data_IF_402922180040
#
_entry.id   IF_402922180040
#
_cell.length_a   1.000
_cell.length_b   1.000
_cell.length_c   1.000
_cell.angle_alpha   90.00
_cell.angle_beta   90.00
_cell.angle_gamma   90.00
#
_symmetry.space_group_name_H-M   'P 1'
#
loop_
_entity.id
_entity.type
_entity.pdbx_description
1 polymer ?
#
# COMPACT_ATOMS: atom_id res chain seq x y z
N UNK A 1 52.99 45.06 38.17
CA UNK A 1 53.78 45.67 39.60
C UNK A 1 52.63 44.91 40.81
N UNK A 2 53.10 44.30 41.17
CA UNK A 2 53.03 43.50 42.67
C UNK A 2 52.44 43.93 43.52
N UNK A 3 51.37 43.85 44.25
CA UNK A 3 51.45 43.90 45.89
C UNK A 3 50.65 42.59 46.74
N UNK A 4 51.51 41.61 47.31
CA UNK A 4 50.67 40.80 48.07
C UNK A 4 50.29 41.03 49.56
N UNK A 5 49.53 40.89 49.86
CA UNK A 5 49.30 41.17 51.51
C UNK A 5 48.60 40.03 51.84
N UNK A 6 49.01 39.38 53.03
CA UNK A 6 48.83 38.31 53.81
C UNK A 6 47.97 38.21 54.57
N UNK A 7 47.53 37.03 54.97
CA UNK A 7 46.18 36.59 55.96
C UNK A 7 46.71 36.54 56.99
N UNK A 8 45.72 36.97 57.89
CA UNK A 8 45.76 36.42 59.06
C UNK A 8 43.99 35.82 59.60
N UNK A 9 44.22 34.82 60.01
CA UNK A 9 43.08 34.12 60.91
C UNK A 9 41.56 33.34 59.98
N UNK A 10 42.05 32.42 60.12
CA UNK A 10 41.20 31.06 60.20
C UNK A 10 40.63 31.56 61.88
N UNK A 11 38.78 31.00 60.99
CA UNK A 11 37.77 30.57 61.98
C UNK A 11 36.45 30.60 61.34
N UNK A 12 36.75 30.54 59.74
CA UNK A 12 35.24 30.24 58.95
C UNK A 12 35.43 28.82 58.12
N UNK A 13 35.67 27.94 58.88
CA UNK A 13 35.93 26.61 58.42
C UNK A 13 35.32 25.74 59.29
N UNK A 14 33.29 25.91 58.78
CA UNK A 14 32.58 25.12 59.12
C UNK A 14 31.09 25.05 59.13
N UNK A 15 30.83 25.72 57.61
CA UNK A 15 29.33 26.00 57.13
C UNK A 15 29.48 25.59 55.76
N UNK A 16 30.25 24.52 55.22
CA UNK A 16 30.10 24.00 53.97
C UNK A 16 29.50 22.92 54.31
N UNK A 17 28.30 22.72 55.22
CA UNK A 17 27.19 21.92 54.99
C UNK A 17 26.73 21.84 53.04
N UNK A 18 26.96 20.70 52.86
CA UNK A 18 26.49 19.68 52.09
C UNK A 18 25.06 20.26 51.44
N UNK A 19 24.70 21.63 50.86
CA UNK A 19 23.99 21.72 49.56
C UNK A 19 24.66 20.59 48.56
N UNK A 20 24.02 19.33 48.95
CA UNK A 20 23.26 18.00 47.93
C UNK A 20 22.64 18.87 46.90
N UNK A 21 22.64 19.58 45.89
CA UNK A 21 22.09 19.85 44.65
C UNK A 21 22.38 18.26 44.20
N UNK A 22 20.55 18.07 44.43
CA UNK A 22 19.85 16.76 44.23
C UNK A 22 19.53 17.24 42.72
N UNK A 23 20.08 17.32 41.60
CA UNK A 23 19.73 17.34 40.45
C UNK A 23 18.88 16.06 39.93
N UNK A 24 17.59 16.62 40.42
CA UNK A 24 16.83 15.89 39.70
C UNK A 24 16.59 16.01 38.13
N UNK A 25 17.23 14.97 37.70
CA UNK A 25 16.77 15.01 36.19
C UNK A 25 15.82 14.39 36.07
N UNK A 26 14.88 15.27 35.72
CA UNK A 26 13.77 15.10 35.24
C UNK A 26 14.33 14.51 33.50
N UNK A 27 13.90 13.21 33.57
CA UNK A 27 13.92 12.55 32.57
C UNK A 27 12.85 13.24 32.08
N UNK A 28 12.69 14.35 31.44
CA UNK A 28 11.30 14.53 30.36
C UNK A 28 11.58 13.36 29.69
N UNK A 29 10.84 12.22 29.84
CA UNK A 29 10.14 10.92 29.17
C UNK A 29 9.29 11.69 27.98
N UNK A 30 10.38 11.91 26.39
CA UNK A 30 9.72 12.41 25.71
C UNK A 30 8.65 11.28 25.08
N UNK A 31 7.25 11.43 25.47
CA UNK A 31 6.59 10.72 24.93
C UNK A 31 6.48 10.36 23.65
N UNK A 32 7.38 9.69 23.31
CA UNK A 32 7.05 9.11 21.51
C UNK A 32 6.19 8.95 21.27
N UNK A 33 5.29 9.57 20.38
CA UNK A 33 4.31 9.35 19.80
C UNK A 33 4.05 8.18 19.29
N UNK A 34 3.16 7.08 19.62
CA UNK A 34 3.18 5.51 19.49
C UNK A 34 2.92 6.00 17.47
N UNK A 35 3.85 4.97 17.12
CA UNK A 35 3.81 5.26 15.62
C UNK A 35 2.45 4.46 14.99
N UNK A 36 2.01 4.96 13.85
CA UNK A 36 0.60 4.91 13.44
C UNK A 36 0.71 3.44 12.80
N UNK A 37 -0.21 3.03 13.10
CA UNK A 37 -0.60 1.42 11.85
C UNK A 37 -0.79 2.63 10.35
N UNK A 38 -0.47 1.77 9.61
CA UNK A 38 -0.56 2.05 8.44
C UNK A 38 -1.05 1.19 7.45
N UNK A 39 -2.03 1.09 6.34
CA UNK A 39 -2.95 0.58 5.76
C UNK A 39 -2.94 1.76 4.55
N UNK A 40 -2.24 0.77 3.30
CA UNK A 40 -1.86 1.29 2.05
C UNK A 40 -2.91 0.35 1.57
N UNK A 41 -4.11 0.63 0.48
CA UNK A 41 -4.69 0.70 -0.10
C UNK A 41 -4.35 1.18 -1.88
N UNK A 42 -4.60 0.18 -2.36
CA UNK A 42 -4.42 0.49 -3.88
C UNK A 42 -5.06 -0.67 -4.84
N UNK A 43 -5.80 -0.01 -5.46
CA UNK A 43 -7.25 -0.67 -6.42
C UNK A 43 -6.46 -0.24 -8.24
N UNK A 44 -6.61 -1.63 -8.71
CA UNK A 44 -6.16 -1.58 -9.96
C UNK A 44 -6.86 -1.41 -11.04
N UNK A 45 -6.33 -0.59 -12.13
CA UNK A 45 -6.98 -0.44 -13.06
C UNK A 45 -8.53 0.48 -12.51
N UNK A 46 -8.60 1.22 -11.86
CA UNK A 46 -9.71 2.01 -11.12
C UNK A 46 -9.30 3.61 -11.52
N UNK A 47 -10.46 3.69 -12.83
CA UNK A 47 -10.33 5.13 -13.46
C UNK A 47 -10.79 6.39 -12.36
N UNK A 48 -10.11 7.24 -12.48
CA UNK A 48 -10.39 8.88 -12.17
C UNK A 48 -12.00 8.88 -11.61
N UNK A 49 -12.48 8.87 -12.65
CA UNK A 49 -14.24 9.51 -12.88
C UNK A 49 -14.78 7.84 -12.69
N UNK A 50 -14.14 6.69 -11.72
CA UNK A 50 -15.25 5.62 -11.95
C UNK A 50 -15.82 5.50 -10.02
N UNK A 51 -15.16 6.97 -9.35
CA UNK A 51 -15.88 6.96 -8.09
C UNK A 51 -17.02 7.72 -7.24
N UNK A 52 -18.10 7.63 -6.59
CA UNK A 52 -18.95 8.43 -6.75
C UNK A 52 -18.32 10.01 -6.34
N UNK A 53 -17.82 10.27 -5.47
CA UNK A 53 -17.31 11.77 -5.01
C UNK A 53 -16.24 12.32 -6.29
N UNK A 54 -15.93 11.69 -7.34
CA UNK A 54 -15.73 12.49 -8.47
C UNK A 54 -16.78 12.43 -9.62
N UNK A 55 -18.01 12.35 -9.33
CA UNK A 55 -19.37 12.72 -9.87
C UNK A 55 -19.77 11.02 -11.19
N UNK A 56 -19.57 10.05 -10.41
CA UNK A 56 -20.39 9.16 -11.21
C UNK A 56 -21.51 8.73 -10.35
N UNK A 57 -22.26 8.37 -11.40
CA UNK A 57 -24.01 8.20 -10.90
C UNK A 57 -24.00 6.89 -11.02
N UNK A 58 -22.70 6.37 -11.62
CA UNK A 58 -23.68 4.60 -12.35
C UNK A 58 -22.99 3.56 -11.79
N UNK A 59 -21.27 4.06 -11.03
CA UNK A 59 -21.04 3.08 -10.37
C UNK A 59 -21.56 4.20 -8.81
N UNK A 60 -21.52 2.63 -8.24
CA UNK A 60 -21.73 2.76 -6.51
C UNK A 60 -20.55 2.48 -5.54
N UNK A 61 -19.52 3.41 -5.00
CA UNK A 61 -18.40 3.50 -4.58
C UNK A 61 -18.47 4.08 -2.64
N UNK A 62 -19.68 3.83 -1.96
CA UNK A 62 -20.62 4.41 -0.81
C UNK A 62 -19.01 4.34 -0.15
N UNK A 63 -18.30 3.41 0.23
CA UNK A 63 -17.08 3.18 1.18
C UNK A 63 -16.10 3.91 1.13
N UNK A 64 -15.24 4.27 0.14
CA UNK A 64 -14.39 5.11 -0.94
C UNK A 64 -15.11 6.34 -0.75
N UNK A 65 -16.26 6.95 -1.10
CA UNK A 65 -17.34 8.02 -0.35
C UNK A 65 -16.94 8.72 0.54
N UNK A 66 -17.22 7.77 1.64
CA UNK A 66 -17.34 7.84 3.10
C UNK A 66 -15.73 8.37 3.65
N UNK A 67 -14.74 7.77 3.06
CA UNK A 67 -13.29 8.17 3.22
C UNK A 67 -12.79 9.13 2.86
N UNK A 68 -13.37 9.62 1.14
CA UNK A 68 -13.43 11.06 0.98
C UNK A 68 -13.72 12.16 2.00
N UNK A 69 -14.91 11.67 2.99
CA UNK A 69 -15.50 12.99 3.23
C UNK A 69 -15.34 13.19 4.85
N UNK A 70 -13.91 12.15 5.08
CA UNK A 70 -13.77 12.10 6.72
C UNK A 70 -11.68 12.44 6.51
N UNK A 71 -11.66 11.95 5.03
CA UNK A 71 -9.93 12.39 4.96
C UNK A 71 -9.75 13.63 4.40
N UNK A 72 -8.20 13.30 3.62
CA UNK A 72 -7.86 14.35 3.08
C UNK A 72 -8.10 13.83 1.06
N UNK A 73 -8.22 14.94 0.37
CA UNK A 73 -8.19 14.23 -1.00
C UNK A 73 -7.39 15.48 -1.76
N UNK A 74 -6.17 14.41 -2.29
CA UNK A 74 -5.42 15.03 -3.64
C UNK A 74 -5.76 15.41 -4.58
N UNK A 75 -6.36 16.38 -5.03
CA UNK A 75 -6.54 16.57 -6.41
C UNK A 75 -5.74 16.47 -7.48
N UNK A 76 -4.40 16.40 -7.63
CA UNK A 76 -3.63 16.51 -8.17
C UNK A 76 -2.48 15.51 -7.90
N UNK A 77 -2.84 14.17 -7.41
CA UNK A 77 -2.01 13.02 -7.40
C UNK A 77 -1.89 12.26 -8.69
N UNK A 78 -1.04 11.44 -9.03
CA UNK A 78 -0.08 11.04 -10.22
C UNK A 78 0.02 9.68 -10.22
N UNK A 79 -0.19 8.90 -10.73
CA UNK A 79 0.45 7.37 -10.56
C UNK A 79 2.24 7.85 -11.24
N UNK A 80 3.04 6.96 -10.99
CA UNK A 80 3.96 6.74 -11.03
C UNK A 80 3.99 6.12 -12.73
N UNK A 81 3.48 6.02 -13.30
CA UNK A 81 3.56 5.39 -14.28
C UNK A 81 2.30 4.94 -15.01
N UNK A 82 1.54 4.05 -16.20
CA UNK A 82 0.37 4.54 -16.87
C UNK A 82 -0.21 2.99 -16.78
N UNK A 83 0.49 2.11 -16.36
CA UNK A 83 0.05 0.10 -16.05
C UNK A 83 0.89 0.05 -14.78
N UNK A 84 0.25 -1.38 -14.61
CA UNK A 84 0.80 -1.46 -13.08
C UNK A 84 1.68 -2.22 -12.47
N UNK A 85 2.61 -2.78 -13.54
CA UNK A 85 4.08 -3.04 -13.35
C UNK A 85 5.09 -1.77 -12.90
N UNK A 86 5.25 -0.73 -14.10
CA UNK A 86 5.97 0.26 -13.45
C UNK A 86 5.79 1.48 -12.68
N UNK A 87 4.28 1.24 -12.71
CA UNK A 87 3.36 2.02 -11.26
C UNK A 87 3.92 1.73 -9.84
N UNK A 88 3.68 0.15 -9.29
CA UNK A 88 3.85 -0.40 -8.69
C UNK A 88 5.30 -0.44 -8.51
N UNK A 89 6.73 -0.47 -9.15
CA UNK A 89 7.98 -0.45 -9.13
C UNK A 89 7.92 0.97 -8.39
N UNK A 90 7.59 2.32 -9.43
CA UNK A 90 7.63 3.43 -8.36
C UNK A 90 6.94 4.11 -7.14
N UNK A 91 5.87 2.98 -6.88
CA UNK A 91 5.47 3.35 -5.36
C UNK A 91 5.95 2.56 -4.39
N UNK A 92 6.69 1.26 -4.28
CA UNK A 92 7.53 0.27 -3.77
C UNK A 92 9.03 0.77 -3.48
N UNK A 93 9.46 1.90 -4.84
CA UNK A 93 11.00 1.88 -4.69
C UNK A 93 11.19 3.59 -4.48
N UNK A 94 10.00 4.40 -4.72
CA UNK A 94 10.12 5.79 -4.75
C UNK A 94 11.17 6.16 -5.85
N UNK A 95 11.30 5.48 -7.17
CA UNK A 95 11.73 5.98 -7.88
C UNK A 95 11.49 6.19 -8.97
N UNK A 96 11.45 6.62 -10.05
CA UNK A 96 10.58 6.94 -11.56
C UNK A 96 11.42 5.81 -12.55
N UNK A 97 10.06 5.29 -13.69
CA UNK A 97 10.97 4.10 -14.15
C UNK A 97 12.32 4.40 -15.28
N UNK A 98 12.88 5.59 -15.34
CA UNK A 98 14.14 5.18 -15.91
C UNK A 98 14.96 4.55 -14.95
N UNK A 99 15.07 5.31 -13.68
CA UNK A 99 15.90 4.43 -12.44
C UNK A 99 16.18 3.22 -12.21
N UNK A 100 14.30 2.65 -12.20
CA UNK A 100 14.46 1.31 -12.14
C UNK A 100 14.60 0.14 -13.11
N UNK A 101 14.34 0.78 -14.67
CA UNK A 101 14.14 0.25 -15.35
C UNK A 101 12.57 -0.80 -16.12
N UNK A 102 11.81 -0.75 -15.50
CA UNK A 102 10.09 -1.29 -15.60
C UNK A 102 9.48 -0.03 -16.33
N UNK A 103 9.31 0.15 -17.77
CA UNK A 103 8.76 0.88 -18.39
C UNK A 103 7.37 0.87 -18.51
N UNK A 104 7.14 -1.10 -18.90
CA UNK A 104 5.73 -1.05 -19.15
C UNK A 104 5.77 -2.40 -18.62
N UNK A 105 4.74 -2.88 -18.20
CA UNK A 105 4.07 -4.22 -18.51
C UNK A 105 5.15 -5.32 -19.34
N UNK A 106 5.55 -6.49 -19.33
CA UNK A 106 6.35 -7.40 -19.73
C UNK A 106 5.01 -8.27 -20.72
N UNK A 107 5.71 -8.61 -21.98
CA UNK A 107 6.73 -7.95 -22.73
C UNK A 107 6.59 -6.78 -23.06
N UNK A 108 7.51 -5.73 -23.22
CA UNK A 108 7.48 -4.45 -23.78
C UNK A 108 6.83 -4.26 -25.37
N UNK A 109 7.44 -5.39 -25.98
CA UNK A 109 7.48 -5.13 -27.67
C UNK A 109 5.55 -6.14 -28.07
N UNK A 110 4.96 -5.07 -28.84
CA UNK A 110 4.00 -5.40 -29.19
C UNK A 110 3.34 -5.34 -30.15
N UNK A 111 2.37 -6.16 -31.23
CA UNK A 111 2.96 -6.32 -32.59
C UNK A 111 3.68 -6.95 -33.04
N UNK A 112 3.76 -6.86 -34.38
CA UNK A 112 4.65 -8.03 -35.46
C UNK A 112 6.07 -7.41 -35.48
N UNK A 113 7.10 -7.82 -35.71
CA UNK A 113 8.38 -6.53 -35.57
C UNK A 113 8.37 -6.64 -36.79
N UNK A 114 7.77 -6.82 -38.25
CA UNK A 114 8.02 -5.99 -39.23
C UNK A 114 7.16 -4.86 -39.36
N UNK A 115 6.38 -4.59 -38.32
CA UNK A 115 5.34 -3.66 -38.53
C UNK A 115 5.98 -2.50 -37.48
N UNK A 116 6.52 -2.64 -36.79
CA UNK A 116 7.26 -1.96 -35.97
C UNK A 116 7.86 -0.61 -36.51
N UNK A 117 7.37 0.21 -35.94
CA UNK A 117 8.48 1.50 -36.57
C UNK A 117 9.63 2.06 -35.45
N UNK A 118 9.55 1.29 -34.77
CA UNK A 118 10.96 1.80 -33.43
C UNK A 118 11.09 0.43 -32.55
N UNK A 119 12.45 0.47 -32.33
CA UNK A 119 12.73 -0.38 -31.42
C UNK A 119 12.59 0.25 -30.03
N UNK A 120 11.93 -0.97 -29.38
CA UNK A 120 11.42 -1.09 -27.77
C UNK A 120 12.57 -0.76 -26.89
N UNK A 121 12.91 0.31 -26.00
CA UNK A 121 13.90 0.19 -25.08
C UNK A 121 13.81 -1.26 -24.03
N UNK A 122 15.26 -1.57 -23.89
CA UNK A 122 15.08 -2.46 -22.62
C UNK A 122 14.42 -2.65 -21.55
N UNK A 123 13.38 -3.23 -21.28
CA UNK A 123 12.33 -3.44 -20.90
C UNK A 123 12.52 -4.56 -19.40
N UNK A 124 12.84 -4.11 -17.74
CA UNK A 124 12.48 -5.10 -16.94
C UNK A 124 11.76 -5.82 -16.65
N UNK A 125 11.78 -7.02 -16.17
CA UNK A 125 9.44 -7.94 -15.69
C UNK A 125 9.77 -7.55 -14.44
N UNK A 126 10.63 -7.68 -13.83
CA UNK A 126 10.11 -7.12 -12.38
C UNK A 126 11.65 -6.50 -11.95
N UNK A 127 11.45 -5.78 -10.61
CA UNK A 127 12.90 -5.47 -9.55
C UNK A 127 13.73 -6.65 -9.59
N UNK A 128 15.07 -6.18 -9.63
CA UNK A 128 15.91 -7.08 -8.93
C UNK A 128 15.60 -7.09 -7.09
N UNK A 129 15.80 -8.55 -6.75
CA UNK A 129 16.08 -8.60 -5.36
C UNK A 129 16.78 -7.81 -4.07
N UNK A 130 17.52 -7.24 -5.02
CA UNK A 130 18.75 -5.82 -4.27
C UNK A 130 17.59 -4.70 -4.19
N UNK A 131 17.22 -4.51 -4.67
CA UNK A 131 16.41 -2.99 -5.14
C UNK A 131 15.59 -2.97 -3.76
N UNK A 132 15.95 -1.70 -2.65
CA UNK A 132 15.22 -1.50 -1.57
C UNK A 132 14.18 -1.29 -1.82
N UNK A 133 13.24 -1.71 -1.14
CA UNK A 133 11.34 -1.56 -0.96
C UNK A 133 11.15 -0.71 0.14
N UNK A 134 9.63 -0.31 0.15
CA UNK A 134 9.28 0.26 0.94
C UNK A 134 8.91 -0.87 2.51
N UNK A 135 8.26 -1.62 1.92
CA UNK A 135 8.25 -2.88 3.09
C UNK A 135 9.71 -3.03 3.84
N UNK A 136 10.58 -3.20 3.00
CA UNK A 136 11.71 -3.10 3.87
C UNK A 136 12.29 -1.81 4.67
N UNK A 137 11.74 -0.76 4.64
CA UNK A 137 12.14 0.40 5.14
C UNK A 137 11.29 0.59 6.12
N UNK A 138 10.06 0.25 6.16
CA UNK A 138 8.90 -0.06 7.20
C UNK A 138 9.55 -1.15 8.27
N UNK A 139 9.77 -1.94 7.62
CA UNK A 139 10.29 -3.42 8.36
C UNK A 139 11.48 -2.96 9.58
N UNK A 140 12.52 -2.24 8.49
CA UNK A 140 13.60 -1.63 9.36
C UNK A 140 13.47 -0.75 10.95
N UNK A 141 12.16 0.53 10.37
CA UNK A 141 11.33 0.85 11.51
C UNK A 141 10.50 0.12 12.66
N UNK A 142 10.59 -1.00 12.57
CA UNK A 142 10.01 -1.62 13.52
C UNK A 142 8.22 -2.62 13.39
N UNK A 143 8.29 -2.02 11.72
CA UNK A 143 6.92 -2.12 11.68
C UNK A 143 6.57 -4.01 11.18
N UNK A 144 5.61 -4.58 11.46
CA UNK A 144 5.12 -5.70 11.17
C UNK A 144 4.51 -5.57 9.57
N UNK A 145 4.83 -6.49 8.95
CA UNK A 145 4.62 -5.74 7.52
C UNK A 145 3.83 -6.86 6.76
N UNK A 146 2.80 -6.68 6.24
CA UNK A 146 1.65 -7.84 5.45
C UNK A 146 1.14 -7.01 4.06
N UNK A 147 1.47 -8.18 3.00
CA UNK A 147 0.78 -8.09 1.86
C UNK A 147 -0.61 -8.84 1.74
N UNK A 148 -1.23 -8.26 1.08
CA UNK A 148 -2.66 -8.94 0.34
C UNK A 148 -3.28 -8.55 -0.36
N UNK A 149 -3.16 -9.40 -1.92
CA UNK A 149 -3.70 -9.49 -3.51
C UNK A 149 -2.19 -9.32 -4.13
N UNK A 150 -2.58 -8.20 -5.13
CA UNK A 150 -1.95 -8.27 -6.32
C UNK A 150 -0.58 -7.36 -5.80
N UNK A 151 0.74 -8.53 -6.44
CA UNK A 151 2.23 -7.75 -6.29
C UNK A 151 2.44 -6.98 -7.21
N UNK A 152 3.06 -7.85 -8.83
CA UNK A 152 3.60 -7.46 -9.19
C UNK A 152 4.80 -6.33 -9.37
N UNK A 153 5.46 -6.67 -8.67
CA UNK A 153 7.30 -5.70 -8.33
C UNK A 153 8.39 -6.78 -8.53
N UNK A 154 7.91 -8.07 -7.49
CA UNK A 154 9.53 -8.88 -7.44
C UNK A 154 8.68 -10.11 -7.82
N UNK A 155 9.14 -11.48 -8.05
CA UNK A 155 9.01 -12.49 -7.73
C UNK A 155 7.86 -13.09 -6.30
N UNK A 156 8.98 -12.66 -5.11
CA UNK A 156 8.39 -12.96 -4.03
C UNK A 156 8.52 -11.75 -2.92
N UNK A 157 7.22 -11.01 -2.65
CA UNK A 157 7.08 -10.00 -1.72
C UNK A 157 8.16 -10.77 -0.27
N UNK A 158 7.89 -11.89 -0.01
CA UNK A 158 8.46 -12.38 1.33
C UNK A 158 10.31 -11.60 1.41
N UNK A 159 10.71 -11.70 0.13
CA UNK A 159 11.96 -11.70 0.26
C UNK A 159 11.92 -9.76 0.31
N UNK A 160 11.05 -9.47 -0.01
CA UNK A 160 11.70 -7.78 -0.54
C UNK A 160 10.81 -6.99 0.66
N UNK A 161 11.21 -7.75 2.18
CA UNK A 161 10.56 -6.92 3.31
C UNK A 161 9.22 -7.50 4.30
N UNK A 162 8.35 -8.34 3.40
CA UNK A 162 6.85 -8.51 3.82
C UNK A 162 6.96 -9.95 4.47
N UNK A 163 6.72 -9.68 5.70
CA UNK A 163 6.52 -10.72 6.62
C UNK A 163 5.36 -12.06 7.00
N UNK A 164 4.09 -11.32 5.92
CA UNK A 164 3.06 -12.15 5.49
C UNK A 164 2.86 -11.47 3.58
N UNK A 165 2.57 -12.50 3.17
CA UNK A 165 2.05 -11.97 1.84
C UNK A 165 0.66 -13.67 1.71
N UNK A 166 -0.32 -12.67 1.31
CA UNK A 166 -1.56 -13.51 1.07
C UNK A 166 -2.02 -12.89 -0.66
N UNK A 167 -1.81 -13.79 -1.56
CA UNK A 167 -1.91 -13.86 -3.01
C UNK A 167 -1.14 -13.18 -3.75
N UNK A 168 0.04 -12.39 -3.02
CA UNK A 168 0.86 -11.84 -3.85
C UNK A 168 2.36 -12.57 -4.86
N UNK A 169 2.62 -12.16 -5.99
CA UNK A 169 3.69 -12.88 -6.85
C UNK A 169 3.91 -12.11 -7.90
N UNK A 170 4.64 -12.21 -8.92
CA UNK A 170 5.23 -11.58 -10.01
C UNK A 170 3.84 -11.61 -10.97
N UNK A 171 2.52 -11.93 -11.22
CA UNK A 171 1.24 -11.81 -11.77
C UNK A 171 0.61 -10.64 -11.80
N UNK A 172 0.39 -10.31 -12.80
CA UNK A 172 -0.03 -8.98 -13.13
C UNK A 172 -2.42 -9.16 -13.27
N UNK A 173 -2.34 -10.48 -12.73
CA UNK A 173 -3.50 -10.72 -12.90
C UNK A 173 -4.86 -11.72 -12.27
N UNK A 174 -5.69 -11.80 -11.81
CA UNK A 174 -5.79 -13.09 -11.78
C UNK A 174 -6.03 -14.31 -12.76
N UNK A 175 -6.39 -15.18 -12.39
CA UNK A 175 -6.89 -16.04 -13.80
C UNK A 175 -8.01 -16.34 -13.42
N UNK A 176 -9.14 -16.28 -12.48
CA UNK A 176 -10.34 -15.92 -12.19
C UNK A 176 -10.58 -15.41 -11.03
N UNK A 177 -11.30 -14.43 -10.87
CA UNK A 177 -12.47 -13.63 -9.89
C UNK A 177 -13.20 -14.69 -8.79
N UNK A 178 -13.14 -16.24 -9.87
CA UNK A 178 -13.99 -16.72 -8.57
C UNK A 178 -12.89 -17.58 -8.25
N UNK A 179 -13.27 -18.47 -6.82
CA UNK A 179 -12.56 -19.92 -6.90
C UNK A 179 -12.55 -21.10 -7.85
N UNK A 180 -12.13 -21.98 -8.20
CA UNK A 180 -10.42 -22.26 -8.01
C UNK A 180 -9.75 -20.60 -8.51
N UNK A 181 -8.91 -19.84 -7.66
CA UNK A 181 -8.41 -18.92 -8.55
C UNK A 181 -7.10 -18.82 -8.89
N UNK A 182 -6.48 -20.60 -8.72
CA UNK A 182 -5.57 -20.60 -9.46
C UNK A 182 -4.07 -20.07 -9.10
N UNK A 183 -4.09 -19.13 -8.12
CA UNK A 183 -3.22 -18.13 -7.27
C UNK A 183 -2.09 -18.93 -6.96
N UNK A 184 -0.96 -18.90 -7.12
CA UNK A 184 0.36 -19.64 -6.52
C UNK A 184 0.08 -19.57 -5.04
N UNK A 185 0.04 -18.37 -4.64
CA UNK A 185 0.34 -18.21 -2.80
C UNK A 185 -1.33 -17.58 -2.41
N UNK A 186 -2.31 -18.22 -2.27
CA UNK A 186 -3.71 -18.23 -2.17
C UNK A 186 -4.35 -19.12 -2.62
N UNK A 187 -4.81 -20.24 -0.91
CA UNK A 187 -5.58 -21.53 -1.13
C UNK A 187 -6.68 -21.17 -1.44
N UNK A 188 -7.33 -22.07 -2.61
CA UNK A 188 -8.77 -22.03 -3.31
C UNK A 188 -9.73 -21.87 -1.98
N UNK A 189 -10.86 -21.09 -2.21
CA UNK A 189 -11.81 -21.06 -0.77
C UNK A 189 -12.91 -22.24 -2.01
N UNK A 190 -13.99 -22.07 -1.07
CA UNK A 190 -15.47 -22.89 -1.43
C UNK A 190 -15.91 -22.31 -3.38
N UNK A 191 -16.07 -23.67 -3.78
CA UNK A 191 -16.25 -23.12 -5.48
C UNK A 191 -17.06 -21.93 -5.47
N UNK A 192 -17.00 -21.18 -6.19
CA UNK A 192 -17.81 -20.00 -6.76
C UNK A 192 -17.45 -18.91 -5.00
N UNK A 193 -16.48 -18.75 -4.21
CA UNK A 193 -16.25 -17.43 -3.93
C UNK A 193 -16.06 -17.04 -4.70
N UNK A 194 -16.05 -15.44 -4.48
CA UNK A 194 -15.44 -14.43 -5.02
C UNK A 194 -14.27 -13.71 -4.35
N UNK A 195 -13.41 -13.40 -5.03
CA UNK A 195 -11.90 -13.35 -4.58
C UNK A 195 -11.92 -12.00 -4.39
N UNK A 196 -12.84 -11.24 -4.19
CA UNK A 196 -12.57 -9.42 -3.72
C UNK A 196 -12.71 -9.76 -2.02
N UNK A 197 -14.04 -10.99 -1.89
CA UNK A 197 -14.32 -10.83 -0.63
C UNK A 197 -13.55 -12.03 0.06
N UNK A 198 -12.92 -12.89 -0.26
CA UNK A 198 -11.93 -13.66 0.22
C UNK A 198 -10.84 -12.79 0.27
N UNK A 199 -10.23 -11.53 0.11
CA UNK A 199 -9.02 -10.60 -0.05
C UNK A 199 -9.37 -10.12 1.06
N UNK A 200 -10.51 -9.47 1.32
CA UNK A 200 -11.09 -8.37 2.48
C UNK A 200 -11.09 -9.17 3.69
N UNK A 201 -11.66 -10.65 3.75
CA UNK A 201 -11.45 -11.27 4.83
C UNK A 201 -10.38 -11.59 5.49
N UNK A 202 -9.05 -11.61 4.84
CA UNK A 202 -8.17 -12.01 4.93
C UNK A 202 -7.33 -10.50 5.45
N UNK A 203 -7.48 -9.37 5.04
CA UNK A 203 -7.50 -7.96 5.88
C UNK A 203 -8.27 -7.64 7.00
N UNK A 204 -8.95 -8.17 7.14
CA UNK A 204 -10.13 -8.35 8.63
C UNK A 204 -9.27 -9.35 9.53
N UNK A 205 -9.04 -10.25 9.17
CA UNK A 205 -8.19 -11.28 10.12
C UNK A 205 -7.01 -11.09 10.25
N UNK A 206 -6.06 -10.16 9.85
CA UNK A 206 -4.83 -10.07 9.90
C UNK A 206 -5.06 -8.97 10.47
N UNK A 207 -6.11 -7.87 10.53
CA UNK A 207 -6.16 -7.07 11.38
C UNK A 207 -6.13 -7.59 13.07
N UNK A 208 -7.61 -8.50 13.05
CA UNK A 208 -7.90 -9.25 14.17
C UNK A 208 -6.50 -9.63 15.37
N UNK A 209 -6.09 -10.45 14.14
CA UNK A 209 -4.82 -11.46 14.62
C UNK A 209 -3.29 -10.56 15.05
N UNK A 210 -3.09 -10.06 14.45
CA UNK A 210 -1.76 -9.07 14.07
C UNK A 210 -1.62 -8.65 15.66
N UNK A 211 -0.29 -8.42 16.39
CA UNK A 211 0.44 -8.22 17.41
C UNK A 211 0.08 -6.91 17.65
N UNK A 212 -0.44 -6.73 18.78
CA UNK A 212 -0.44 -4.86 19.46
C UNK A 212 0.52 -4.32 20.13
N UNK A 213 1.75 -4.99 20.07
CA UNK A 213 3.47 -4.74 20.16
C UNK A 213 3.89 -3.94 19.73
N UNK A 214 3.61 -4.07 18.63
CA UNK A 214 4.24 -3.20 17.15
C UNK A 214 3.44 -2.93 16.31
N UNK A 215 3.59 -1.06 15.74
CA UNK A 215 2.51 -1.08 14.67
C UNK A 215 2.98 -1.98 13.09
N UNK A 216 1.59 -1.69 12.49
CA UNK A 216 1.83 -2.98 11.33
C UNK A 216 1.70 -1.86 10.28
N UNK A 217 2.16 -2.36 9.16
CA UNK A 217 1.93 -1.91 8.01
C UNK A 217 1.54 -3.05 6.65
N UNK A 218 0.41 -2.26 6.21
CA UNK A 218 -0.44 -3.50 5.25
C UNK A 218 -0.85 -3.10 4.03
N UNK A 219 -0.25 -3.58 2.98
CA UNK A 219 -0.54 -3.25 1.65
C UNK A 219 -1.66 -4.40 1.25
N UNK A 220 -2.76 -3.43 1.12
CA UNK A 220 -3.99 -4.23 0.46
C UNK A 220 -4.10 -4.01 -0.92
N UNK A 221 -3.40 -4.76 -1.97
CA UNK A 221 -3.68 -4.60 -2.95
C UNK A 221 -4.35 -5.40 -4.10
N UNK A 222 -5.73 -4.61 -4.49
CA UNK A 222 -6.87 -5.35 -5.04
C UNK A 222 -6.40 -5.76 -6.37
N UNK A 223 -6.77 -6.81 -7.07
CA UNK A 223 -6.56 -7.21 -8.51
C UNK A 223 -8.19 -6.32 -9.20
N UNK A 224 -9.17 -6.30 -8.57
CA UNK A 224 -10.27 -5.31 -9.12
C UNK A 224 -10.04 -4.24 -9.21
N UNK A 225 -10.10 -3.56 -10.21
CA UNK A 225 -11.25 -3.59 -11.50
C UNK A 225 -10.26 -4.16 -12.34
N UNK A 226 -9.49 -4.84 -12.52
CA UNK A 226 -8.09 -5.31 -13.56
C UNK A 226 -9.20 -6.76 -14.22
N UNK A 227 -9.08 -7.05 -15.21
CA UNK A 227 -9.24 -8.05 -16.24
C UNK A 227 -9.19 -9.41 -15.60
N UNK A 228 -9.96 -10.28 -16.09
CA UNK A 228 -11.04 -10.71 -16.75
C UNK A 228 -12.17 -10.25 -16.45
N UNK A 229 -12.97 -9.60 -16.82
CA UNK A 229 -14.16 -8.99 -16.55
C UNK A 229 -14.94 -10.06 -15.90
N UNK A 230 -15.10 -10.15 -14.36
CA UNK A 230 -15.82 -11.12 -13.85
C UNK A 230 -16.59 -10.84 -12.59
N UNK A 231 -17.67 -10.52 -12.31
CA UNK A 231 -18.37 -10.60 -10.77
C UNK A 231 -19.69 -11.23 -10.60
N UNK A 232 -20.07 -10.90 -9.37
CA UNK A 232 -21.14 -11.44 -8.99
C UNK A 232 -22.49 -11.13 -9.59
N UNK A 233 -23.01 -11.99 -10.22
CA UNK A 233 -24.35 -11.98 -11.11
C UNK A 233 -25.65 -11.17 -10.35
N UNK A 234 -25.79 -11.18 -9.21
CA UNK A 234 -26.77 -10.27 -8.41
C UNK A 234 -26.39 -8.99 -8.85
N UNK A 235 -25.28 -8.62 -8.53
CA UNK A 235 -24.49 -7.17 -8.79
C UNK A 235 -24.78 -6.77 -10.30
N UNK A 236 -24.50 -7.54 -11.15
CA UNK A 236 -24.75 -7.21 -12.63
C UNK A 236 -26.09 -7.14 -12.51
N UNK A 237 -27.14 -8.07 -12.95
CA UNK A 237 -28.29 -7.89 -13.00
C UNK A 237 -28.78 -6.72 -11.80
N UNK A 238 -28.64 -6.21 -10.80
CA UNK A 238 -28.74 -4.40 -10.20
C UNK A 238 -28.42 -3.36 -11.32
N UNK A 239 -27.03 -3.26 -11.97
CA UNK A 239 -26.40 -2.96 -12.92
C UNK A 239 -27.07 -2.62 -14.12
N UNK A 240 -27.74 -3.67 -14.58
CA UNK A 240 -28.72 -3.83 -16.20
C UNK A 240 -29.86 -3.26 -15.76
N UNK A 241 -30.43 -3.46 -14.71
CA UNK A 241 -31.78 -2.24 -14.85
C UNK A 241 -31.65 -1.08 -13.65
N UNK A 242 -29.98 -0.57 -13.63
CA UNK A 242 -29.44 0.88 -13.27
C UNK A 242 -29.78 1.97 -14.86
N UNK A 243 -30.10 2.89 -14.95
CA UNK A 243 -29.91 3.72 -15.96
C UNK A 243 -28.44 4.26 -16.73
N UNK A 244 -27.94 3.43 -17.14
CA UNK A 244 -26.47 3.88 -17.69
C UNK A 244 -26.21 5.36 -18.41
N UNK A 245 -25.10 5.82 -18.14
CA UNK A 245 -24.83 7.05 -19.04
C UNK A 245 -23.60 6.91 -20.15
N UNK A 246 -24.09 7.74 -21.14
CA UNK A 246 -22.60 7.64 -22.17
C UNK A 246 -21.26 6.96 -21.58
N UNK A 247 -20.85 7.60 -20.61
CA UNK A 247 -19.38 7.22 -20.42
C UNK A 247 -19.32 6.35 -19.10
N UNK A 248 -20.72 5.43 -18.70
CA UNK A 248 -20.52 4.85 -17.63
C UNK A 248 -21.55 3.77 -18.05
N UNK A 249 -21.34 2.62 -18.61
CA UNK A 249 -22.44 2.04 -19.16
C UNK A 249 -22.31 0.35 -19.13
N UNK A 250 -21.34 -0.36 -18.32
CA UNK A 250 -21.05 -1.67 -18.26
C UNK A 250 -21.41 -2.24 -17.18
N UNK A 251 -22.43 -2.73 -17.08
CA UNK A 251 -22.70 -3.59 -15.55
C UNK A 251 -21.81 -4.15 -15.01
N UNK A 252 -21.03 -5.60 -15.77
CA UNK A 252 -19.86 -6.11 -15.33
C UNK A 252 -18.61 -5.63 -14.40
N UNK A 253 -18.50 -4.25 -14.95
CA UNK A 253 -17.62 -3.58 -14.01
C UNK A 253 -17.90 -2.77 -13.17
N UNK A 254 -19.13 -2.52 -13.30
CA UNK A 254 -20.02 -1.52 -12.10
C UNK A 254 -19.76 -2.44 -10.84
N UNK A 255 -20.52 -3.88 -11.32
CA UNK A 255 -20.51 -4.71 -10.26
C UNK A 255 -19.16 -4.81 -9.65
N UNK A 256 -17.90 -5.17 -10.38
CA UNK A 256 -16.57 -5.27 -9.89
C UNK A 256 -16.25 -4.16 -8.83
N UNK A 257 -16.64 -2.81 -9.69
CA UNK A 257 -16.31 -1.61 -8.62
C UNK A 257 -16.91 -1.97 -7.30
N UNK A 258 -18.37 -1.96 -7.42
CA UNK A 258 -19.36 -2.23 -6.17
C UNK A 258 -18.34 -3.50 -5.06
N UNK A 259 -18.27 -4.40 -5.51
CA UNK A 259 -17.78 -5.99 -4.89
C UNK A 259 -16.00 -5.23 -4.28
N UNK A 260 -15.44 -4.53 -4.95
CA UNK A 260 -13.80 -4.09 -4.69
C UNK A 260 -14.27 -2.96 -3.44
N UNK A 261 -15.37 -2.20 -3.83
CA UNK A 261 -15.49 -0.51 -2.78
C UNK A 261 -16.04 -1.21 -1.36
N UNK A 262 -17.13 -2.87 -1.41
CA UNK A 262 -17.37 -3.26 -0.03
C UNK A 262 -16.81 -3.88 0.68
N UNK A 263 -15.31 -3.91 -0.43
CA UNK A 263 -14.23 -4.92 0.74
C UNK A 263 -12.92 -3.93 1.40
N UNK A 264 -13.39 -2.13 1.44
CA UNK A 264 -12.72 -1.10 1.52
C UNK A 264 -13.76 -0.50 2.78
#
# INVERSE_FOLDING_TARGET
>A
LYSIIPMKDTKLLMACGLLCVVNSSMAVTKKTSAQPNIILINIDDLGWADVGYNGSVYYETPHIDRLHKIGVSFQNAYAGAANSAPSRACLMTGLNTPRHGIYTVAPAERGKAEDRKLIPCENKKVLDDSTWLLPQALRAAGYQTCHVGKWHVTADPLKNGMEVNIGGYEGGHPKSYFSPYKNPNLTDGPEGEYLMDRLASEVVQYIDTVSRERPFFLYYATYAVHTPLQAKPELIEKYKRKPATKAHNNPVYAAMVESMDTGI
#
